data_IF_265870155224
#
_entry.id   IF_265870155224
#
_cell.length_a   1.000
_cell.length_b   1.000
_cell.length_c   1.000
_cell.angle_alpha   90.00
_cell.angle_beta   90.00
_cell.angle_gamma   90.00
#
_symmetry.space_group_name_H-M   'P 1'
#
loop_
_entity.id
_entity.type
_entity.pdbx_description
1 polymer ?
#
# COMPACT_ATOMS: atom_id res chain seq x y z
N UNK A 1 0.21 3.78 4.74
CA UNK A 1 -0.53 2.43 5.26
C UNK A 1 -0.06 1.53 4.18
N UNK A 2 0.11 0.36 4.87
CA UNK A 2 0.76 -0.94 4.50
C UNK A 2 -0.79 -1.98 4.48
N UNK A 3 -0.45 -2.35 3.03
CA UNK A 3 -1.70 -3.21 2.76
C UNK A 3 -1.00 -4.63 3.85
N UNK A 4 -2.44 -5.02 4.38
CA UNK A 4 -2.64 -5.96 5.67
C UNK A 4 -3.10 -7.68 4.27
N UNK A 5 -4.18 -7.20 3.42
CA UNK A 5 -4.60 -8.47 2.75
C UNK A 5 -5.11 -7.86 1.80
N UNK A 6 -5.14 -8.27 0.79
CA UNK A 6 -6.30 -7.90 -0.44
C UNK A 6 -7.36 -8.95 -0.49
N UNK A 7 -8.55 -8.08 -0.26
CA UNK A 7 -9.96 -9.00 -0.10
C UNK A 7 -10.58 -9.11 -1.14
N UNK A 8 -10.47 -7.95 -1.90
CA UNK A 8 -11.41 -8.15 -3.99
C UNK A 8 -10.32 -7.94 -4.79
N UNK A 9 -10.21 -8.31 -6.18
CA UNK A 9 -9.29 -8.04 -6.94
C UNK A 9 -10.18 -8.63 -8.19
N UNK A 10 -10.29 -7.27 -9.23
CA UNK A 10 -11.25 -7.33 -10.36
C UNK A 10 -10.14 -6.69 -11.48
N UNK A 11 -9.69 -7.46 -12.51
CA UNK A 11 -8.89 -6.30 -13.69
C UNK A 11 -7.84 -5.97 -12.57
N UNK A 12 -7.22 -4.58 -12.81
CA UNK A 12 -6.51 -3.20 -12.62
C UNK A 12 -6.98 -2.87 -11.02
N UNK A 13 -8.55 -3.30 -10.43
CA UNK A 13 -8.64 -2.47 -9.69
C UNK A 13 -8.86 -3.59 -8.55
N UNK A 14 -8.56 -2.81 -7.17
CA UNK A 14 -8.46 -4.05 -6.12
C UNK A 14 -8.44 -3.32 -4.99
N UNK A 15 -9.32 -4.02 -4.06
CA UNK A 15 -9.72 -3.76 -2.69
C UNK A 15 -9.05 -4.53 -1.73
N UNK A 16 -8.54 -3.42 -0.71
CA UNK A 16 -7.38 -4.13 0.00
C UNK A 16 -7.35 -3.82 1.52
N UNK A 17 -7.67 -4.45 2.82
CA UNK A 17 -7.32 -4.00 3.65
C UNK A 17 -5.95 -3.52 4.47
N UNK A 18 -5.89 -2.26 4.20
CA UNK A 18 -4.43 -1.38 5.19
C UNK A 18 -4.29 -1.46 6.41
N UNK A 19 -3.28 -1.49 6.95
CA UNK A 19 -2.60 -1.25 8.09
C UNK A 19 -1.42 -0.19 8.65
N UNK A 20 -2.04 0.80 9.93
CA UNK A 20 -1.09 1.43 10.01
C UNK A 20 0.25 0.73 10.81
N UNK A 21 1.22 1.08 10.98
CA UNK A 21 2.34 0.24 11.34
C UNK A 21 2.65 1.56 12.45
N UNK A 22 2.45 2.36 12.56
CA UNK A 22 2.15 3.15 13.85
C UNK A 22 1.16 2.71 14.97
N UNK A 23 -0.43 3.34 14.81
CA UNK A 23 -1.32 3.22 15.69
C UNK A 23 -1.62 1.44 15.60
N UNK A 24 -1.78 0.73 14.34
CA UNK A 24 -2.38 -0.29 14.30
C UNK A 24 -3.64 -0.49 13.61
N UNK A 25 -3.96 0.95 12.89
CA UNK A 25 -5.46 0.92 12.64
C UNK A 25 -5.29 0.59 10.94
N UNK A 26 -6.43 0.00 11.12
CA UNK A 26 -6.76 -0.55 9.72
C UNK A 26 -8.20 -0.36 9.01
N UNK A 27 -7.93 0.09 7.89
CA UNK A 27 -8.80 0.48 6.73
C UNK A 27 -9.38 -0.15 5.35
N UNK A 28 -10.26 -0.13 4.88
CA UNK A 28 -10.42 -1.06 3.52
C UNK A 28 -10.00 0.39 2.68
N UNK A 29 -9.03 0.39 1.55
CA UNK A 29 -9.19 0.95 0.56
C UNK A 29 -9.18 0.40 -1.16
N UNK A 30 -9.78 1.04 -1.72
CA UNK A 30 -10.17 0.48 -3.23
C UNK A 30 -8.95 1.23 -4.09
N UNK A 31 -8.03 0.39 -4.63
CA UNK A 31 -6.73 1.53 -5.14
C UNK A 31 -6.75 0.93 -6.48
N UNK A 32 -5.73 0.86 -7.43
CA UNK A 32 -5.44 0.36 -8.65
C UNK A 32 -4.01 -0.35 -8.50
N UNK A 33 -3.51 -1.42 -9.12
CA UNK A 33 -2.61 -2.35 -9.10
C UNK A 33 -2.44 -1.88 -10.07
N UNK A 34 -1.24 -0.98 -10.19
CA UNK A 34 -0.39 -0.23 -10.68
C UNK A 34 1.05 -0.11 -9.83
N UNK A 35 2.02 0.28 -10.68
CA UNK A 35 3.83 0.57 -10.11
C UNK A 35 3.20 1.78 -9.48
N UNK A 36 2.57 2.64 -9.67
CA UNK A 36 2.46 4.37 -9.23
C UNK A 36 1.37 4.33 -7.89
N UNK A 37 0.83 3.62 -8.20
CA UNK A 37 0.00 3.45 -6.56
C UNK A 37 0.58 2.70 -5.75
N UNK A 38 1.38 1.91 -5.92
CA UNK A 38 2.19 0.88 -4.82
C UNK A 38 3.53 2.10 -4.54
N UNK A 39 3.83 2.68 -5.72
CA UNK A 39 5.31 3.04 -4.74
C UNK A 39 5.11 4.42 -4.27
N UNK A 40 4.29 5.26 -5.08
CA UNK A 40 3.78 6.72 -4.23
C UNK A 40 2.73 6.39 -3.52
N UNK A 41 1.73 6.50 -3.88
CA UNK A 41 0.13 6.52 -3.64
C UNK A 41 -0.24 5.72 -1.97
N UNK A 42 0.35 4.77 -1.78
CA UNK A 42 0.13 3.73 -0.77
C UNK A 42 1.22 4.50 0.56
N UNK A 43 2.70 4.33 -0.08
CA UNK A 43 3.38 5.18 1.06
C UNK A 43 3.25 6.46 1.95
N UNK A 44 2.21 7.60 0.64
CA UNK A 44 2.12 8.96 1.09
C UNK A 44 0.35 8.94 1.63
N UNK A 45 -0.49 7.72 1.82
CA UNK A 45 -1.62 7.48 2.68
C UNK A 45 -1.67 7.89 3.78
N UNK A 46 -2.00 8.73 4.60
CA UNK A 46 -2.07 9.29 5.72
C UNK A 46 -2.74 8.81 6.40
N UNK A 47 -2.44 8.14 7.98
CA UNK A 47 -3.65 7.12 8.45
C UNK A 47 -4.66 8.53 9.26
N UNK A 48 -5.26 7.87 9.36
CA UNK A 48 -6.93 9.13 9.67
C UNK A 48 -6.85 8.70 11.27
N UNK A 49 -6.29 8.10 11.74
CA UNK A 49 -6.24 8.14 13.53
C UNK A 49 -4.57 9.02 13.77
N UNK A 50 -3.73 8.51 13.17
CA UNK A 50 -2.59 9.44 13.46
C UNK A 50 -2.35 10.45 12.88
N UNK A 51 -2.55 10.57 11.48
CA UNK A 51 -2.11 11.43 10.56
C UNK A 51 -0.83 10.81 10.18
N UNK A 52 -0.16 9.74 10.66
CA UNK A 52 1.19 9.53 10.18
C UNK A 52 1.32 8.75 8.97
N UNK A 53 1.87 9.18 8.23
CA UNK A 53 2.19 8.39 6.71
C UNK A 53 3.44 7.61 6.31
N UNK A 54 3.26 6.37 5.82
CA UNK A 54 4.80 5.64 6.31
C UNK A 54 6.15 6.12 5.68
N UNK A 55 6.11 6.78 4.99
CA UNK A 55 7.29 7.38 4.63
C UNK A 55 7.62 8.78 5.96
N UNK A 56 6.88 9.46 6.82
CA UNK A 56 6.96 9.92 8.28
C UNK A 56 7.88 9.81 8.75
N UNK A 57 7.59 7.90 9.19
CA UNK A 57 8.58 7.46 9.87
C UNK A 57 9.84 6.89 10.20
N UNK A 58 10.84 7.36 9.35
CA UNK A 58 11.84 7.74 9.10
C UNK A 58 13.05 6.24 9.77
N UNK A 59 12.45 5.25 9.62
CA UNK A 59 13.14 4.31 9.92
C UNK A 59 12.79 3.20 9.49
N UNK A 60 13.55 2.57 8.48
CA UNK A 60 13.13 1.21 7.13
C UNK A 60 11.61 1.18 6.57
N UNK A 61 11.38 1.96 5.93
CA UNK A 61 10.59 1.56 4.97
C UNK A 61 11.05 0.39 3.74
N UNK A 62 11.03 -1.09 4.18
CA UNK A 62 10.99 -2.13 3.48
C UNK A 62 9.80 -1.87 2.46
N UNK A 63 9.98 -1.76 0.94
CA UNK A 63 8.90 -2.48 0.17
C UNK A 63 8.95 -3.66 -0.05
N UNK A 64 7.48 -3.80 0.13
CA UNK A 64 7.64 -5.58 -0.14
C UNK A 64 7.60 -5.44 -1.89
N UNK A 65 9.30 -6.38 -2.69
CA UNK A 65 9.40 -6.54 -3.56
C UNK A 65 7.84 -7.36 -4.56
N UNK A 66 7.71 -6.46 -5.83
CA UNK A 66 7.08 -6.74 -6.35
C UNK A 66 7.22 -7.98 -7.27
N UNK A 67 6.26 -8.88 -6.99
CA UNK A 67 6.08 -10.28 -7.79
C UNK A 67 6.95 -10.23 -9.52
N UNK A 68 6.59 -9.22 -9.85
CA UNK A 68 6.89 -8.79 -11.30
C UNK A 68 8.36 -7.80 -11.60
N UNK A 69 9.26 -8.15 -11.75
CA UNK A 69 10.37 -7.32 -12.10
C UNK A 69 9.87 -6.02 -12.95
N UNK A 70 10.41 -5.15 -12.97
CA UNK A 70 10.16 -4.00 -14.23
C UNK A 70 11.14 -4.82 -15.71
N UNK A 71 10.15 -4.79 -16.59
CA UNK A 71 10.67 -5.40 -17.83
C UNK A 71 10.20 -6.37 -18.04
N UNK A 72 8.87 -7.08 -17.56
CA UNK A 72 8.56 -8.43 -18.96
C UNK A 72 7.35 -7.93 -19.95
N UNK A 73 7.97 -7.81 -20.46
CA UNK A 73 7.39 -7.85 -21.94
C UNK A 73 6.42 -8.94 -22.41
N UNK A 74 5.00 -9.04 -22.46
CA UNK A 74 4.22 -10.06 -22.65
C UNK A 74 4.55 -10.28 -24.43
#
# INVERSE_FOLDING_TARGET
MRIKKIIWQNRRDFEAEFICPFCGHEEKIKGYDDANYHKNVIPELPCKECGKREIDGNKEYRPLQTTYPEGFQV
#
